data_IF_234671489754
#
_entry.id   IF_234671489754
#
_cell.length_a   1.000
_cell.length_b   1.000
_cell.length_c   1.000
_cell.angle_alpha   90.00
_cell.angle_beta   90.00
_cell.angle_gamma   90.00
#
_symmetry.space_group_name_H-M   'P 1'
#
loop_
_entity.id
_entity.type
_entity.pdbx_description
1 polymer ?
#
# COMPACT_ATOMS: atom_id res chain seq x y z
N UNK A 1 -11.92 -6.49 45.19
CA UNK A 1 -11.27 -7.60 45.09
C UNK A 1 -9.74 -7.92 45.69
N UNK A 2 -9.58 -6.08 46.01
CA UNK A 2 -8.21 -5.81 47.20
C UNK A 2 -7.72 -5.71 48.14
N UNK A 3 -9.42 -5.49 48.73
CA UNK A 3 -9.85 -5.05 50.18
C UNK A 3 -9.45 -6.21 51.24
N UNK A 4 -9.46 -7.34 50.63
CA UNK A 4 -9.64 -9.22 51.49
C UNK A 4 -8.18 -9.96 52.25
N UNK A 5 -7.33 -8.73 51.97
CA UNK A 5 -6.03 -9.45 52.47
C UNK A 5 -4.89 -8.60 53.47
N UNK A 6 -5.14 -7.99 53.81
CA UNK A 6 -4.60 -7.38 54.64
C UNK A 6 -3.26 -6.68 54.36
N UNK A 7 -2.36 -6.43 53.61
CA UNK A 7 -1.06 -6.01 53.31
C UNK A 7 -1.12 -4.33 53.55
N UNK A 8 -0.18 -3.86 53.93
CA UNK A 8 0.85 -2.46 53.83
C UNK A 8 0.94 -2.15 52.55
N UNK A 9 0.62 -0.73 51.87
CA UNK A 9 -0.01 -0.60 50.82
C UNK A 9 1.84 0.02 50.44
N UNK A 10 2.94 -0.03 51.02
CA UNK A 10 3.88 0.15 50.90
C UNK A 10 4.94 -0.71 50.33
N UNK A 11 4.97 -2.94 50.59
CA UNK A 11 5.32 -3.33 50.49
C UNK A 11 5.28 -4.09 48.76
N UNK A 12 4.06 -3.25 48.09
CA UNK A 12 3.98 -4.17 46.75
C UNK A 12 4.89 -2.93 45.80
N UNK A 13 5.78 -1.92 45.96
CA UNK A 13 6.25 -1.12 45.33
C UNK A 13 7.68 -2.32 45.13
N UNK A 14 7.79 -2.94 43.93
CA UNK A 14 9.18 -3.54 43.49
C UNK A 14 9.25 -3.28 42.35
N UNK A 15 10.75 -3.06 42.08
CA UNK A 15 10.97 -2.70 40.88
C UNK A 15 10.30 -2.68 39.53
N UNK A 16 9.91 -4.41 39.62
CA UNK A 16 9.16 -4.75 38.58
C UNK A 16 7.76 -4.10 37.85
N UNK A 17 6.81 -3.53 39.05
CA UNK A 17 6.18 -2.77 38.37
C UNK A 17 6.58 -1.67 38.23
N UNK A 18 7.60 -0.74 38.35
CA UNK A 18 7.79 0.34 38.22
C UNK A 18 8.41 0.17 36.24
N UNK A 19 9.03 -1.25 35.92
CA UNK A 19 8.79 -1.48 35.09
C UNK A 19 8.18 -2.14 33.99
N UNK A 20 7.21 -2.59 34.71
CA UNK A 20 5.68 -2.85 33.87
C UNK A 20 4.92 -1.56 33.32
N UNK A 21 5.41 -0.29 34.75
CA UNK A 21 4.46 0.72 34.50
C UNK A 21 5.52 1.51 33.42
N UNK A 22 6.47 1.04 32.39
CA UNK A 22 6.45 1.93 31.09
C UNK A 22 5.40 2.49 30.57
N UNK A 23 5.49 3.92 30.41
CA UNK A 23 3.97 4.46 30.80
C UNK A 23 3.29 3.81 28.94
N UNK A 24 2.25 4.46 29.40
CA UNK A 24 0.98 4.09 28.15
C UNK A 24 1.98 4.66 27.08
N UNK A 25 1.86 3.81 26.09
CA UNK A 25 2.68 4.09 24.44
C UNK A 25 1.45 5.26 23.86
N UNK A 26 0.96 5.52 24.37
CA UNK A 26 -0.09 6.27 23.87
C UNK A 26 0.65 7.59 23.77
N UNK A 27 1.29 8.08 24.90
CA UNK A 27 2.21 9.55 24.71
C UNK A 27 3.40 9.60 24.48
N UNK A 28 3.79 8.54 24.07
CA UNK A 28 5.01 8.45 23.18
C UNK A 28 5.19 8.34 21.68
N UNK A 29 3.50 8.19 21.12
CA UNK A 29 3.02 8.69 20.06
C UNK A 29 3.47 9.56 19.27
N UNK A 30 4.15 9.87 18.35
CA UNK A 30 4.79 11.01 18.16
C UNK A 30 3.29 11.59 17.59
N UNK A 31 2.76 13.08 17.15
CA UNK A 31 1.78 13.58 16.95
C UNK A 31 1.70 13.40 15.46
N UNK A 32 0.94 12.97 15.00
CA UNK A 32 0.89 12.64 13.80
C UNK A 32 0.40 13.83 13.19
N UNK A 33 1.36 15.02 12.97
CA UNK A 33 1.34 16.45 12.44
C UNK A 33 0.92 16.13 10.86
N UNK A 34 0.09 16.56 10.11
CA UNK A 34 -0.45 16.15 8.77
C UNK A 34 0.98 16.87 8.43
N UNK A 35 1.63 16.50 7.93
CA UNK A 35 2.87 16.93 6.82
C UNK A 35 2.15 16.84 5.30
N UNK A 36 1.87 17.58 4.90
CA UNK A 36 1.91 18.15 3.45
C UNK A 36 2.61 17.61 2.41
N UNK A 37 3.26 16.55 2.56
CA UNK A 37 4.00 15.81 1.37
C UNK A 37 3.57 16.38 0.14
N UNK A 38 2.39 15.74 -0.72
CA UNK A 38 2.14 16.12 -2.17
C UNK A 38 0.54 15.82 -2.17
N UNK A 39 -0.22 16.64 -3.20
CA UNK A 39 -1.47 15.95 -3.19
C UNK A 39 -1.15 14.83 -4.16
N UNK A 40 -2.52 14.45 -3.86
CA UNK A 40 -2.53 13.03 -4.24
C UNK A 40 -3.53 13.41 -5.87
N UNK A 41 -3.95 14.23 -6.09
CA UNK A 41 -4.34 14.47 -7.72
C UNK A 41 -3.24 15.06 -8.94
N UNK A 42 -2.32 15.30 -8.00
CA UNK A 42 -0.92 15.86 -8.87
C UNK A 42 -0.65 14.43 -9.69
N UNK A 43 -0.69 12.86 -8.50
CA UNK A 43 -0.40 11.70 -9.39
C UNK A 43 -1.52 11.37 -9.93
N UNK A 44 -2.41 11.46 -10.15
CA UNK A 44 -3.76 10.86 -10.10
C UNK A 44 -4.13 12.25 -11.99
N UNK A 45 -3.96 12.94 -11.70
CA UNK A 45 -4.06 13.60 -13.15
C UNK A 45 -3.07 13.50 -14.21
N UNK A 46 -1.56 13.12 -13.48
CA UNK A 46 -0.66 12.43 -14.47
C UNK A 46 -0.95 10.90 -15.14
N UNK A 47 -1.57 10.71 -14.13
CA UNK A 47 -1.84 8.36 -14.92
C UNK A 47 -3.21 9.26 -15.82
N UNK A 48 -4.14 10.21 -15.85
CA UNK A 48 -5.64 10.24 -16.45
C UNK A 48 -4.83 11.16 -17.53
N UNK A 49 -3.60 11.51 -17.55
CA UNK A 49 -2.67 12.05 -18.80
C UNK A 49 -2.59 11.12 -19.57
N UNK A 50 -2.24 10.09 -19.30
CA UNK A 50 -1.28 8.91 -19.48
C UNK A 50 -2.00 7.98 -20.09
N UNK A 51 -3.55 8.18 -19.61
CA UNK A 51 -4.40 6.60 -20.49
C UNK A 51 -4.53 7.21 -21.77
N UNK A 52 -4.59 8.57 -22.25
CA UNK A 52 -4.87 8.92 -23.75
C UNK A 52 -3.62 7.53 -24.37
N UNK A 53 -2.73 7.74 -24.05
CA UNK A 53 -1.00 7.01 -24.66
C UNK A 53 -1.64 5.59 -24.35
N UNK A 54 -2.20 5.29 -23.01
CA UNK A 54 -2.50 3.72 -23.30
C UNK A 54 -3.74 3.37 -24.38
N UNK A 55 -4.59 4.51 -24.24
CA UNK A 55 -5.60 3.88 -25.39
C UNK A 55 -5.63 3.66 -26.74
N UNK A 56 -4.27 4.74 -26.83
CA UNK A 56 -3.82 4.95 -28.74
C UNK A 56 -2.61 3.52 -28.35
N UNK A 57 -2.19 3.13 -27.21
CA UNK A 57 -1.36 1.77 -27.13
C UNK A 57 0.46 2.28 -27.85
N UNK A 58 0.10 3.66 -27.60
CA UNK A 58 1.51 4.49 -27.88
C UNK A 58 2.36 4.09 -26.33
N UNK A 59 2.41 3.81 -25.74
CA UNK A 59 2.93 3.03 -23.78
C UNK A 59 3.38 1.96 -24.32
N UNK A 60 5.36 2.07 -24.16
CA UNK A 60 5.59 0.90 -24.04
C UNK A 60 5.84 -0.11 -22.52
N UNK A 61 6.20 -0.95 -22.39
CA UNK A 61 5.70 -2.19 -21.98
C UNK A 61 5.87 -2.20 -20.57
N UNK A 62 7.23 -1.70 -20.50
CA UNK A 62 8.21 -0.40 -19.27
C UNK A 62 7.01 0.34 -18.41
N UNK A 63 6.51 1.37 -19.59
CA UNK A 63 5.87 2.78 -19.05
C UNK A 63 4.51 1.83 -18.43
N UNK A 64 3.96 0.97 -19.44
CA UNK A 64 2.49 0.48 -18.83
C UNK A 64 2.48 -0.23 -17.16
N UNK A 65 4.22 -1.03 -17.44
CA UNK A 65 4.14 -1.65 -15.94
C UNK A 65 4.42 -0.60 -14.70
N UNK A 66 5.02 0.86 -15.24
CA UNK A 66 5.41 1.64 -14.10
C UNK A 66 4.08 2.23 -13.25
N UNK A 67 3.20 2.94 -14.47
CA UNK A 67 1.89 2.72 -13.57
C UNK A 67 0.77 1.82 -13.31
N UNK A 68 0.98 0.61 -13.48
CA UNK A 68 0.69 -0.11 -13.29
C UNK A 68 0.90 -0.63 -11.42
N UNK A 69 2.16 -0.85 -11.21
CA UNK A 69 2.86 -0.83 -9.89
C UNK A 69 2.57 0.38 -8.81
N UNK A 70 2.46 1.95 -9.76
CA UNK A 70 2.02 3.13 -8.74
C UNK A 70 0.19 2.80 -8.54
N UNK A 71 -0.47 2.70 -9.56
CA UNK A 71 -1.54 2.02 -8.96
C UNK A 71 -1.92 1.27 -8.15
N UNK A 72 -1.30 -0.05 -8.31
CA UNK A 72 -1.32 -1.34 -7.20
C UNK A 72 -1.16 -0.40 -5.74
N UNK A 73 -0.05 0.41 -5.78
CA UNK A 73 0.63 0.75 -4.29
C UNK A 73 -0.59 1.78 -3.99
N UNK A 74 -1.06 2.55 -5.02
CA UNK A 74 -2.02 3.61 -4.08
C UNK A 74 -3.65 3.04 -3.22
N UNK A 75 -4.12 2.02 -4.84
CA UNK A 75 -5.31 0.80 -3.94
C UNK A 75 -5.24 0.37 -3.39
N UNK A 76 -3.81 -0.59 -2.94
CA UNK A 76 -3.88 -1.49 -2.17
C UNK A 76 -3.19 -1.00 -0.86
N UNK A 77 -2.88 0.18 -0.74
CA UNK A 77 -1.76 0.71 0.04
C UNK A 77 -1.27 0.23 0.77
N UNK A 78 -0.67 -1.29 -0.29
CA UNK A 78 0.69 -2.12 0.36
C UNK A 78 2.19 -1.30 0.61
N UNK A 79 3.25 -2.06 0.97
CA UNK A 79 4.43 -1.15 1.17
C UNK A 79 5.16 -1.62 -0.34
N UNK A 80 6.29 -1.02 -0.79
CA UNK A 80 6.44 -1.57 -2.54
C UNK A 80 7.25 -2.73 -2.24
N UNK A 81 7.79 -3.37 -1.13
CA UNK A 81 8.48 -4.22 -0.90
C UNK A 81 7.81 -5.69 -0.51
N UNK A 82 6.26 -5.29 0.12
CA UNK A 82 4.93 -6.07 0.24
C UNK A 82 4.85 -6.50 -1.55
N UNK A 83 4.41 -5.82 -2.33
CA UNK A 83 3.61 -5.72 -3.57
C UNK A 83 5.11 -6.28 -4.72
N UNK A 84 6.21 -6.31 -4.08
CA UNK A 84 7.14 -7.00 -4.93
C UNK A 84 7.40 -8.23 -5.30
N UNK A 85 6.99 -8.50 -3.72
CA UNK A 85 7.12 -10.13 -3.83
C UNK A 85 5.43 -10.72 -4.20
N UNK A 86 4.72 -9.83 -4.58
CA UNK A 86 3.16 -9.93 -4.19
C UNK A 86 2.83 -11.31 -5.55
N UNK A 87 2.37 -12.04 -5.27
CA UNK A 87 1.42 -12.83 -6.55
C UNK A 87 -0.55 -13.11 -6.55
N UNK A 88 -0.16 -12.74 -8.28
CA UNK A 88 -1.33 -12.20 -8.62
C UNK A 88 -2.47 -13.63 -8.41
N UNK A 89 -3.49 -13.23 -8.17
CA UNK A 89 -4.93 -14.28 -8.73
C UNK A 89 -5.78 -13.28 -9.64
N UNK A 90 -5.72 -13.96 -10.61
CA UNK A 90 -6.53 -12.85 -12.15
C UNK A 90 -6.82 -13.76 -12.53
N UNK A 91 -7.82 -14.53 -11.77
CA UNK A 91 -9.00 -16.20 -12.59
C UNK A 91 -10.48 -15.32 -12.38
N UNK A 92 -10.32 -13.92 -11.69
CA UNK A 92 -11.58 -12.89 -12.04
C UNK A 92 -11.51 -11.68 -12.55
N UNK A 93 -10.27 -11.60 -12.86
CA UNK A 93 -10.26 -10.19 -13.73
C UNK A 93 -11.25 -10.19 -14.35
N UNK A 94 -12.04 -10.92 -15.31
CA UNK A 94 -12.99 -10.83 -16.42
C UNK A 94 -14.21 -9.94 -15.88
N UNK A 95 -14.56 -10.95 -14.11
CA UNK A 95 -15.49 -9.51 -13.92
C UNK A 95 -15.14 -8.75 -12.98
N UNK A 96 -13.48 -8.05 -13.09
CA UNK A 96 -12.98 -6.84 -12.84
C UNK A 96 -12.33 -7.05 -11.11
N UNK A 97 -12.13 -8.27 -10.94
CA UNK A 97 -11.28 -8.51 -9.59
C UNK A 97 -9.91 -9.07 -9.63
N UNK A 98 -9.43 -8.75 -9.30
CA UNK A 98 -7.46 -9.18 -9.51
C UNK A 98 -7.25 -9.00 -7.61
N UNK A 99 -7.04 -10.35 -6.88
CA UNK A 99 -6.50 -10.73 -5.90
C UNK A 99 -5.36 -10.60 -5.91
N UNK A 100 -4.73 -10.00 -5.28
CA UNK A 100 -3.05 -10.06 -4.42
C UNK A 100 -2.68 -10.53 -3.18
N UNK A 101 -1.86 -11.82 -3.74
CA UNK A 101 -1.85 -12.56 -1.89
C UNK A 101 -0.10 -11.75 -1.43
N UNK A 102 0.26 -11.61 -0.99
CA UNK A 102 1.49 -11.15 -0.15
C UNK A 102 1.57 -10.87 1.40
N UNK A 103 2.91 -11.46 1.34
CA UNK A 103 3.43 -11.56 3.36
C UNK A 103 3.40 -9.91 3.99
N UNK A 104 2.53 -9.79 5.28
CA UNK A 104 3.23 -8.61 5.36
C UNK A 104 4.34 -9.05 6.24
N UNK A 105 5.40 -7.75 6.08
CA UNK A 105 6.79 -7.87 6.48
C UNK A 105 6.71 -6.91 7.71
N UNK A 106 5.67 -5.72 8.08
CA UNK A 106 5.78 -4.94 9.28
C UNK A 106 4.31 -5.00 9.70
N UNK A 107 3.94 -5.11 10.99
CA UNK A 107 2.65 -5.42 11.82
C UNK A 107 2.49 -6.52 12.28
N UNK A 108 1.23 -6.98 11.91
CA UNK A 108 0.91 -8.52 11.92
C UNK A 108 1.11 -9.06 11.12
N UNK A 109 2.30 -10.27 11.45
CA UNK A 109 3.14 -11.19 10.31
C UNK A 109 1.95 -12.07 9.80
N UNK A 110 2.28 -12.53 8.18
CA UNK A 110 1.10 -13.37 7.87
C UNK A 110 0.61 -12.84 6.59
N UNK A 111 0.30 -13.85 5.71
CA UNK A 111 -0.39 -13.87 4.56
C UNK A 111 -1.56 -13.19 4.55
N UNK A 112 -1.51 -12.41 3.88
CA UNK A 112 -2.82 -11.06 3.09
C UNK A 112 -2.67 -11.47 1.63
N UNK A 113 -4.35 -11.27 1.75
CA UNK A 113 -4.88 -11.40 0.38
C UNK A 113 -5.57 -9.57 0.09
N UNK A 114 -5.50 -8.65 -0.67
CA UNK A 114 -5.91 -7.74 -1.12
C UNK A 114 -6.58 -7.90 -2.45
N UNK A 115 -7.88 -7.42 -2.69
CA UNK A 115 -9.01 -6.93 -3.87
C UNK A 115 -8.82 -5.61 -4.11
N UNK A 116 -8.08 -6.03 -5.29
CA UNK A 116 -8.36 -4.65 -6.33
C UNK A 116 -9.73 -4.65 -7.12
N UNK A 117 -10.58 -3.77 -7.50
CA UNK A 117 -11.87 -4.21 -8.12
C UNK A 117 -11.83 -2.87 -9.23
N UNK A 118 -12.54 -3.16 -10.18
CA UNK A 118 -13.05 -2.63 -11.20
C UNK A 118 -13.26 -0.92 -10.54
N UNK A 119 -13.18 0.01 -10.87
CA UNK A 119 -13.49 1.51 -10.90
C UNK A 119 -14.20 2.01 -12.01
N UNK A 120 -15.27 3.13 -11.93
CA UNK A 120 -16.08 3.81 -12.80
C UNK A 120 -14.86 4.57 -13.49
N UNK A 121 -14.25 5.22 -13.25
CA UNK A 121 -13.01 6.01 -13.45
C UNK A 121 -12.30 5.26 -14.21
N UNK A 122 -12.25 4.71 -15.63
CA UNK A 122 -11.16 3.95 -16.56
C UNK A 122 -9.95 4.48 -16.91
N UNK A 123 -9.31 5.55 -16.60
CA UNK A 123 -8.13 6.62 -16.69
C UNK A 123 -7.54 6.07 -15.56
N UNK A 124 -7.84 5.66 -14.68
CA UNK A 124 -7.34 5.55 -12.81
C UNK A 124 -7.70 4.07 -13.03
N UNK A 125 -8.00 3.69 -13.62
CA UNK A 125 -9.00 1.95 -12.80
C UNK A 125 -7.48 0.65 -12.54
N UNK A 126 -7.46 0.25 -11.89
CA UNK A 126 -6.29 -0.55 -11.45
C UNK A 126 -6.46 -2.11 -12.45
N UNK A 127 -7.40 -2.51 -12.50
CA UNK A 127 -8.04 -3.36 -13.90
C UNK A 127 -7.55 -3.36 -15.00
N UNK A 128 -7.98 -1.84 -15.45
CA UNK A 128 -8.01 -1.31 -16.73
C UNK A 128 -6.51 -1.45 -17.24
N UNK A 129 -5.57 -0.57 -16.18
CA UNK A 129 -4.29 -0.47 -16.36
C UNK A 129 -3.61 -1.63 -16.66
N UNK A 130 -3.92 -2.92 -15.49
CA UNK A 130 -3.07 -3.71 -15.67
C UNK A 130 -3.66 -5.05 -16.59
N UNK A 131 -5.04 -4.57 -17.38
CA UNK A 131 -5.19 -5.58 -18.52
C UNK A 131 -4.39 -5.34 -19.64
N UNK A 132 -4.37 -3.85 -19.74
CA UNK A 132 -3.26 -3.26 -21.46
C UNK A 132 -2.16 -3.62 -20.64
N UNK A 133 -1.50 -3.49 -19.77
CA UNK A 133 -0.03 -3.99 -19.37
C UNK A 133 0.14 -5.50 -20.02
N UNK A 134 -0.54 -6.29 -19.00
CA UNK A 134 -0.62 -8.18 -19.66
C UNK A 134 -0.60 -8.21 -20.76
N UNK A 135 -1.63 -7.05 -21.40
CA UNK A 135 -1.77 -7.87 -22.97
C UNK A 135 -0.04 -7.74 -24.00
N UNK A 136 -0.15 -6.25 -23.89
CA UNK A 136 1.15 -6.17 -24.16
C UNK A 136 2.28 -7.05 -23.80
N UNK A 137 2.41 -7.47 -22.46
CA UNK A 137 3.72 -8.09 -22.18
C UNK A 137 3.99 -9.82 -22.59
N UNK A 138 4.86 -9.91 -23.85
CA UNK A 138 5.28 -10.89 -24.01
C UNK A 138 5.23 -12.59 -23.34
N UNK A 139 5.18 -12.20 -22.06
CA UNK A 139 4.74 -13.16 -21.20
C UNK A 139 3.14 -13.16 -20.67
N UNK A 140 2.68 -13.73 -20.62
CA UNK A 140 1.34 -13.58 -19.58
C UNK A 140 1.23 -14.14 -18.30
N UNK A 141 1.32 -13.38 -17.16
CA UNK A 141 1.18 -13.58 -16.26
C UNK A 141 0.55 -15.27 -15.44
N UNK A 142 1.16 -16.43 -15.27
CA UNK A 142 0.63 -16.85 -14.10
C UNK A 142 0.41 -16.98 -12.99
N UNK A 143 -1.26 -17.49 -12.34
CA UNK A 143 -1.57 -17.37 -11.30
C UNK A 143 -0.49 -17.85 -9.83
N UNK A 144 0.93 -18.38 -10.24
CA UNK A 144 2.05 -18.83 -9.68
C UNK A 144 3.17 -17.60 -9.61
N UNK A 145 3.22 -17.03 -10.77
CA UNK A 145 4.45 -16.10 -11.55
C UNK A 145 3.92 -14.61 -10.42
N UNK A 146 5.44 -14.57 -10.12
CA UNK A 146 5.64 -13.15 -9.45
C UNK A 146 4.75 -11.56 -9.93
N UNK A 147 4.56 -10.56 -10.02
CA UNK A 147 3.45 -9.99 -10.43
C UNK A 147 4.87 -9.38 -11.59
N UNK A 148 6.07 -8.95 -10.96
CA UNK A 148 7.08 -7.57 -11.98
C UNK A 148 8.32 -8.93 -12.39
N UNK A 149 7.67 -9.04 -13.64
CA UNK A 149 8.93 -9.34 -14.19
C UNK A 149 9.63 -8.58 -15.03
N UNK A 150 10.87 -8.89 -15.54
CA UNK A 150 11.46 -8.03 -16.84
C UNK A 150 11.18 -9.05 -17.78
N UNK A 151 11.28 -8.44 -18.99
CA UNK A 151 10.92 -8.93 -20.26
C UNK A 151 12.17 -9.52 -21.01
N UNK A 152 13.25 -9.17 -20.97
CA UNK A 152 14.52 -9.58 -20.83
C UNK A 152 14.59 -11.19 -20.75
N UNK A 153 14.86 -11.23 -19.61
CA UNK A 153 15.52 -12.41 -19.02
C UNK A 153 14.23 -12.70 -17.73
N UNK A 154 13.51 -12.86 -17.71
CA UNK A 154 12.33 -13.55 -17.35
C UNK A 154 11.84 -13.68 -15.74
N UNK A 155 13.43 -12.22 -15.24
CA UNK A 155 13.60 -12.49 -13.28
C UNK A 155 12.73 -11.40 -13.09
N UNK A 156 12.24 -11.84 -11.76
CA UNK A 156 11.31 -10.91 -11.26
C UNK A 156 12.43 -9.57 -10.76
N UNK A 157 11.31 -8.35 -10.63
CA UNK A 157 12.24 -7.04 -10.37
C UNK A 157 12.75 -7.22 -9.00
N UNK A 158 13.31 -6.54 -8.57
CA UNK A 158 14.36 -6.28 -7.35
C UNK A 158 13.76 -5.29 -6.49
N UNK A 159 13.34 -4.86 -5.51
CA UNK A 159 12.94 -3.65 -4.64
C UNK A 159 13.29 -2.35 -5.08
N UNK A 160 14.07 -2.66 -5.05
CA UNK A 160 15.11 -0.97 -6.16
C UNK A 160 14.98 -1.05 -7.68
N UNK A 161 14.91 -1.61 -8.07
CA UNK A 161 14.57 -1.79 -10.17
C UNK A 161 12.96 -1.26 -9.54
N UNK A 162 11.68 -2.15 -9.00
CA UNK A 162 10.30 -1.30 -9.03
C UNK A 162 10.62 0.05 -8.32
N UNK A 163 11.18 0.75 -7.62
CA UNK A 163 11.73 2.14 -6.61
C UNK A 163 11.53 2.96 -7.66
N UNK A 164 12.89 2.74 -8.88
CA UNK A 164 13.01 3.57 -9.68
C UNK A 164 11.76 3.47 -10.76
N UNK A 165 11.41 2.75 -10.82
CA UNK A 165 10.48 2.49 -12.30
C UNK A 165 9.37 3.89 -11.31
N UNK A 166 8.71 3.51 -10.13
CA UNK A 166 7.80 4.50 -9.69
C UNK A 166 8.12 5.58 -9.47
N UNK A 167 9.78 6.09 -9.15
CA UNK A 167 10.37 7.23 -9.20
C UNK A 167 9.98 8.27 -10.50
N UNK A 168 10.30 7.43 -11.48
CA UNK A 168 10.31 8.22 -12.86
C UNK A 168 8.74 8.83 -12.76
N UNK A 169 7.46 7.61 -12.68
CA UNK A 169 5.91 8.23 -12.50
C UNK A 169 6.09 9.23 -11.33
N UNK A 170 6.75 9.40 -10.07
CA UNK A 170 6.44 10.36 -9.53
C UNK A 170 7.33 11.72 -10.19
N UNK A 171 8.50 11.47 -10.32
CA UNK A 171 9.11 13.14 -11.03
C UNK A 171 8.10 13.58 -12.41
N UNK A 172 7.97 12.50 -13.36
CA UNK A 172 7.36 13.29 -14.34
C UNK A 172 6.20 13.44 -14.11
N UNK A 173 4.94 13.17 -13.10
CA UNK A 173 4.21 13.49 -12.23
C UNK A 173 4.81 15.40 -11.43
N UNK A 174 6.04 15.75 -11.82
CA UNK A 174 6.07 16.93 -11.11
C UNK A 174 6.20 17.03 -9.69
N UNK A 175 6.19 15.80 -8.92
CA UNK A 175 6.20 15.58 -7.54
C UNK A 175 8.34 15.96 -6.74
N UNK A 176 8.66 16.29 -6.14
CA UNK A 176 9.66 16.81 -5.85
C UNK A 176 10.69 15.21 -5.59
N UNK A 177 11.64 14.91 -6.03
CA UNK A 177 12.65 14.12 -6.11
C UNK A 177 12.93 14.05 -4.20
N UNK A 178 12.94 14.61 -3.51
CA UNK A 178 13.12 14.47 -1.77
C UNK A 178 11.65 13.04 -1.50
N UNK A 179 11.14 13.32 -2.07
CA UNK A 179 9.83 12.55 -1.82
C UNK A 179 10.43 10.76 -1.98
N UNK A 180 10.22 9.44 -1.26
CA UNK A 180 10.51 8.51 -1.78
C UNK A 180 9.23 7.47 -2.00
N UNK A 181 9.16 6.68 -2.73
CA UNK A 181 8.14 5.99 -2.70
C UNK A 181 7.44 5.64 -1.86
N UNK A 182 7.60 5.56 -0.96
CA UNK A 182 6.91 5.51 0.64
C UNK A 182 5.30 6.27 0.75
N UNK A 183 6.09 7.66 0.51
CA UNK A 183 4.83 8.76 0.19
C UNK A 183 3.87 8.53 -0.23
N UNK A 184 3.67 7.83 -1.37
CA UNK A 184 2.43 7.59 -2.16
C UNK A 184 1.59 6.58 -0.77
N UNK A 185 1.46 6.17 0.07
CA UNK A 185 1.06 5.28 0.70
C UNK A 185 0.54 6.37 1.68
N UNK A 186 1.27 7.00 2.53
CA UNK A 186 0.80 8.16 3.65
C UNK A 186 -0.22 8.79 2.76
N UNK A 187 -0.18 9.85 1.65
CA UNK A 187 -0.69 10.19 0.80
C UNK A 187 -2.36 10.12 0.15
N UNK A 188 -2.61 8.66 -0.16
CA UNK A 188 -2.90 7.76 -0.14
C UNK A 188 -3.99 7.63 0.96
N UNK A 189 -3.53 7.27 1.91
CA UNK A 189 -3.96 7.17 3.48
C UNK A 189 -4.93 8.53 3.68
N UNK A 190 -4.13 9.28 3.81
CA UNK A 190 -4.65 10.64 4.00
C UNK A 190 -5.68 11.28 2.99
N UNK A 191 -5.78 10.98 1.63
CA UNK A 191 -6.61 11.21 0.75
C UNK A 191 -7.90 10.49 1.29
N UNK A 192 -7.98 9.25 1.74
CA UNK A 192 -9.14 8.80 2.01
C UNK A 192 -9.75 9.06 3.25
N UNK A 193 -8.53 9.37 4.27
CA UNK A 193 -9.22 10.09 5.53
C UNK A 193 -9.84 11.79 5.01
N UNK A 194 -10.24 12.20 4.25
CA UNK A 194 -10.20 13.36 3.85
C UNK A 194 -12.28 13.25 2.97
N UNK A 195 -12.09 11.64 2.74
CA UNK A 195 -13.34 11.07 1.79
C UNK A 195 -14.48 10.61 3.37
N UNK A 196 -15.06 11.32 3.61
CA UNK A 196 -16.13 10.78 4.72
C UNK A 196 -16.09 9.41 5.15
N UNK A 197 -14.91 8.65 5.77
CA UNK A 197 -15.25 7.53 5.70
C UNK A 197 -14.64 7.21 7.49
N UNK A 198 -15.43 6.10 7.97
CA UNK A 198 -15.05 6.06 9.32
C UNK A 198 -13.47 5.47 9.43
N UNK A 199 -13.00 5.97 10.62
CA UNK A 199 -11.85 5.49 10.82
C UNK A 199 -11.46 3.97 10.97
N UNK A 200 -12.56 2.65 11.05
CA UNK A 200 -12.41 1.32 11.39
C UNK A 200 -12.47 1.54 9.65
N UNK A 201 -12.88 2.15 8.78
CA UNK A 201 -12.77 1.71 7.73
C UNK A 201 -10.97 2.02 6.70
N UNK A 202 -10.74 3.14 7.20
CA UNK A 202 -9.46 3.62 7.34
C UNK A 202 -8.22 2.67 7.86
N UNK A 203 -8.64 2.27 9.02
CA UNK A 203 -7.65 1.73 9.43
C UNK A 203 -7.48 0.06 9.32
N UNK A 204 -8.49 -0.86 8.89
CA UNK A 204 -8.85 -2.38 7.97
C UNK A 204 -8.30 -1.85 6.72
N UNK A 205 -8.37 -0.65 6.18
CA UNK A 205 -7.96 -0.82 4.80
C UNK A 205 -6.49 -0.83 4.62
N UNK A 206 -5.84 0.18 5.42
CA UNK A 206 -4.36 1.16 5.63
C UNK A 206 -3.95 -0.17 6.30
N UNK A 207 -4.62 -1.43 6.91
CA UNK A 207 -4.07 -2.41 7.99
C UNK A 207 -2.80 -2.01 8.89
N UNK A 208 -3.92 -0.57 9.53
CA UNK A 208 -3.16 -0.05 11.01
C UNK A 208 -3.42 -0.73 12.06
N UNK A 209 -3.10 -1.42 12.82
CA UNK A 209 -3.59 -2.26 13.98
C UNK A 209 -4.62 -1.43 14.89
N UNK A 210 -5.75 -2.55 14.64
CA UNK A 210 -7.00 -1.67 15.06
C UNK A 210 -6.34 -1.20 16.83
N UNK A 211 -6.92 -0.07 17.18
CA UNK A 211 -6.60 0.80 18.29
C UNK A 211 -7.29 0.01 19.22
N UNK A 212 -6.60 -1.14 19.88
CA UNK A 212 -7.04 -2.09 21.14
C UNK A 212 -8.65 -1.53 21.56
N UNK A 213 -10.11 -1.97 21.14
CA UNK A 213 -11.05 -2.04 21.68
C UNK A 213 -10.68 -2.56 23.03
N UNK A 214 -10.39 -1.34 23.99
CA UNK A 214 -10.65 -1.75 25.66
C UNK A 214 -11.73 -2.24 25.99
N UNK A 215 -12.00 -3.51 25.48
CA UNK A 215 -13.08 -3.89 26.48
C UNK A 215 -12.46 -3.97 28.33
#
# INVERSE_FOLDING_TARGET
MFELMGREEKEIRNKVIEQRMLRPVAYTRKVIREVTIWKMEQLLDYIVKLSGQRDEESLTVNGLRRVVITIFMVYSVLRLSELQIAIPNIRQIEQGIIIICTNLLKGKRGRVEVTLKRVSNKAVCPITWFQAWNEKSKTKITDKDLLWRNSQNKRALTPEECSKEVHIVLSNAGIDKKFSVTTIRKVAISAMQNKDKTKIEIDRWSRHSESVDTM
#
